data_IF_131587833430
#
_entry.id   IF_131587833430
#
_cell.length_a   1.000
_cell.length_b   1.000
_cell.length_c   1.000
_cell.angle_alpha   90.00
_cell.angle_beta   90.00
_cell.angle_gamma   90.00
#
_symmetry.space_group_name_H-M   'P 1'
#
loop_
_entity.id
_entity.type
_entity.pdbx_description
1 polymer ?
#
# COMPACT_ATOMS: atom_id res chain seq x y z
N UNK A 1 -5.25 3.49 17.60
CA UNK A 1 -5.37 4.64 17.25
C UNK A 1 -3.68 4.49 16.36
N UNK A 2 -4.02 5.61 15.03
CA UNK A 2 -3.41 5.69 13.80
C UNK A 2 -1.98 6.04 14.84
N UNK A 3 -0.83 5.53 14.13
CA UNK A 3 0.91 6.17 14.17
C UNK A 3 0.46 7.37 13.62
N UNK A 4 0.96 8.75 14.17
CA UNK A 4 1.96 9.88 13.40
C UNK A 4 2.43 9.40 12.17
N UNK A 5 2.64 10.19 11.03
CA UNK A 5 3.74 9.92 9.96
C UNK A 5 3.40 8.89 9.14
N UNK A 6 2.93 7.82 9.59
CA UNK A 6 2.82 6.40 9.21
C UNK A 6 1.65 6.50 8.24
N UNK A 7 1.56 6.13 6.89
CA UNK A 7 0.35 6.12 5.70
C UNK A 7 0.60 4.30 5.17
N UNK A 8 -0.53 3.83 4.68
CA UNK A 8 -0.92 3.01 4.17
C UNK A 8 -1.31 3.60 2.24
N UNK A 9 -0.87 3.31 1.20
CA UNK A 9 -1.20 2.84 0.11
C UNK A 9 -2.17 2.12 0.19
N UNK A 10 -3.54 2.17 -0.42
CA UNK A 10 -4.47 1.19 -0.66
C UNK A 10 -5.14 1.34 -2.30
N UNK A 11 -4.68 0.05 -2.93
CA UNK A 11 -5.35 0.41 -4.42
C UNK A 11 -6.00 -0.79 -4.81
N UNK A 12 -7.01 -1.38 -5.74
CA UNK A 12 -7.05 -2.81 -6.63
C UNK A 12 -6.52 -2.85 -7.83
N UNK A 13 -6.45 -4.05 -7.50
CA UNK A 13 -5.50 -4.72 -8.79
C UNK A 13 -6.85 -5.19 -9.52
N UNK A 14 -7.41 -4.21 -10.38
CA UNK A 14 -8.76 -4.87 -11.34
C UNK A 14 -8.58 -5.39 -11.80
N UNK A 15 -9.38 -6.73 -12.38
CA UNK A 15 -9.87 -7.94 -13.09
C UNK A 15 -10.82 -7.70 -14.56
N UNK A 16 -10.83 -6.95 -15.30
CA UNK A 16 -12.08 -6.50 -15.54
C UNK A 16 -12.97 -7.96 -16.32
N UNK A 17 -12.64 -9.03 -16.75
CA UNK A 17 -13.27 -10.32 -16.70
C UNK A 17 -14.03 -10.95 -16.18
N UNK A 18 -13.41 -10.88 -14.74
CA UNK A 18 -14.34 -11.30 -13.60
C UNK A 18 -13.40 -10.48 -12.67
N UNK A 19 -14.08 -8.96 -12.24
CA UNK A 19 -14.22 -7.51 -11.43
C UNK A 19 -14.20 -8.65 -9.56
N UNK A 20 -14.74 -10.27 -9.06
CA UNK A 20 -14.40 -10.48 -8.36
C UNK A 20 -13.44 -11.44 -7.73
N UNK A 21 -12.56 -11.84 -8.84
CA UNK A 21 -11.18 -11.75 -8.58
C UNK A 21 -10.61 -11.08 -8.76
N UNK A 22 -10.58 -9.33 -8.85
CA UNK A 22 -10.30 -8.46 -7.90
C UNK A 22 -9.23 -8.56 -6.97
N UNK A 23 -8.07 -8.01 -6.64
CA UNK A 23 -7.56 -8.47 -5.73
C UNK A 23 -6.92 -6.92 -4.93
N UNK A 24 -6.37 -6.71 -3.43
CA UNK A 24 -5.99 -5.69 -2.74
C UNK A 24 -4.88 -5.40 -3.26
N UNK A 25 -4.22 -4.33 -3.37
CA UNK A 25 -2.76 -3.71 -3.10
C UNK A 25 -2.28 -3.14 -1.98
N UNK A 26 -2.35 -3.22 -0.90
CA UNK A 26 -1.67 -2.32 0.35
C UNK A 26 -0.01 -2.04 0.23
N UNK A 27 0.80 -0.95 0.62
CA UNK A 27 1.83 -1.13 0.55
C UNK A 27 1.75 0.24 1.56
N UNK A 28 2.84 0.27 2.55
CA UNK A 28 3.93 1.77 3.11
C UNK A 28 4.36 2.39 2.27
N UNK A 29 3.49 3.62 2.71
CA UNK A 29 3.85 5.12 2.11
C UNK A 29 5.20 5.36 2.41
N UNK A 30 6.52 5.72 1.85
CA UNK A 30 7.55 6.03 2.51
C UNK A 30 7.64 7.67 1.87
N UNK A 31 8.65 8.49 2.44
CA UNK A 31 8.57 10.08 2.24
C UNK A 31 10.33 9.62 1.93
N UNK A 32 10.48 10.70 1.20
CA UNK A 32 12.01 11.00 0.82
C UNK A 32 12.04 12.44 0.76
N UNK A 33 12.24 13.22 1.49
CA UNK A 33 11.72 14.85 1.41
C UNK A 33 10.31 15.07 1.32
N UNK A 34 9.92 15.82 0.13
CA UNK A 34 8.82 15.86 -0.46
C UNK A 34 8.28 14.99 -1.07
N UNK A 35 9.15 13.82 -1.85
CA UNK A 35 8.57 13.06 -2.80
C UNK A 35 7.84 11.65 -1.65
N UNK A 36 6.48 11.20 -2.05
CA UNK A 36 6.19 10.38 -1.85
C UNK A 36 7.34 8.63 -2.72
N UNK A 37 7.49 7.84 -2.36
CA UNK A 37 8.08 6.50 -2.87
C UNK A 37 7.07 5.52 -2.25
N UNK A 38 6.35 4.61 -3.31
CA UNK A 38 6.11 3.43 -2.90
C UNK A 38 6.73 2.16 -3.80
N UNK A 39 7.24 1.07 -2.85
CA UNK A 39 8.19 0.21 -2.84
C UNK A 39 7.00 -0.70 -3.20
N UNK A 40 7.69 -2.12 -4.45
CA UNK A 40 6.67 -3.18 -4.14
C UNK A 40 7.51 -4.19 -2.96
N UNK A 41 6.45 -4.84 -2.13
CA UNK A 41 6.86 -5.63 -1.21
C UNK A 41 5.87 -7.02 -0.99
N UNK A 42 6.34 -8.15 -1.42
CA UNK A 42 5.29 -9.01 -1.50
C UNK A 42 4.46 -9.33 0.00
N UNK A 43 5.45 -9.19 1.24
CA UNK A 43 4.70 -9.29 2.65
C UNK A 43 5.48 -7.93 3.72
N UNK A 44 4.65 -7.37 4.29
CA UNK A 44 5.04 -6.50 5.53
C UNK A 44 4.00 -6.67 6.35
N UNK A 45 4.48 -5.72 7.37
CA UNK A 45 3.99 -5.37 8.80
C UNK A 45 3.58 -4.14 9.13
N UNK A 46 2.76 -4.09 10.10
CA UNK A 46 2.33 -2.38 10.61
C UNK A 46 3.79 -2.24 11.32
N UNK A 47 4.69 -2.48 11.84
CA UNK A 47 5.63 -2.48 12.75
C UNK A 47 6.92 -1.62 11.90
N UNK A 48 6.55 -2.49 10.38
CA UNK A 48 7.35 -1.98 8.84
C UNK A 48 7.09 -0.40 8.37
N UNK A 49 5.81 0.15 9.23
CA UNK A 49 5.48 1.65 8.66
C UNK A 49 6.55 2.75 9.38
#
# INVERSE_FOLDING_TARGET
>A
QGKPGKFIFMADIWRPKNAIDGRYLWLPIQFDGDQIKLEWKDEWKLEDL
#
